data_IF_127119112100
#
_entry.id   IF_127119112100
#
_cell.length_a   1.000
_cell.length_b   1.000
_cell.length_c   1.000
_cell.angle_alpha   90.00
_cell.angle_beta   90.00
_cell.angle_gamma   90.00
#
_symmetry.space_group_name_H-M   'P 1'
#
loop_
_entity.id
_entity.type
_entity.pdbx_description
1 polymer ?
#
# COMPACT_ATOMS: atom_id res chain seq x y z
N UNK A 1 -20.53 19.09 10.70
CA UNK A 1 -19.75 17.33 10.25
C UNK A 1 -18.28 17.73 10.80
N UNK A 2 -17.66 16.94 11.28
CA UNK A 2 -16.27 16.92 11.67
C UNK A 2 -15.64 16.78 10.48
N UNK A 3 -14.23 17.45 10.08
CA UNK A 3 -13.89 16.99 8.83
C UNK A 3 -12.28 16.97 9.19
N UNK A 4 -11.39 16.68 8.15
CA UNK A 4 -10.18 16.11 8.60
C UNK A 4 -9.62 16.57 7.02
N UNK A 5 -8.40 16.89 7.46
CA UNK A 5 -7.32 16.58 5.92
C UNK A 5 -6.65 15.41 5.98
N UNK A 6 -6.61 14.66 4.60
CA UNK A 6 -5.95 13.73 4.47
C UNK A 6 -5.16 14.00 3.26
N UNK A 7 -3.79 13.20 3.49
CA UNK A 7 -2.58 13.41 2.80
C UNK A 7 -2.05 11.68 2.32
N UNK A 8 -1.94 11.69 1.18
CA UNK A 8 -1.03 10.55 0.74
C UNK A 8 -0.24 10.86 0.04
N UNK A 9 1.31 10.33 0.56
CA UNK A 9 2.72 10.88 -0.08
C UNK A 9 2.64 9.24 -0.42
N UNK A 10 3.11 9.61 -1.97
CA UNK A 10 3.46 8.24 -2.60
C UNK A 10 4.94 9.16 -3.68
N UNK A 11 5.53 7.64 -3.92
CA UNK A 11 7.15 8.53 -4.12
C UNK A 11 6.55 9.02 -5.59
N UNK A 12 5.53 9.04 -6.77
CA UNK A 12 4.93 9.27 -7.47
C UNK A 12 4.44 10.77 -7.72
N UNK A 13 3.12 10.46 -6.56
CA UNK A 13 1.87 11.57 -6.49
C UNK A 13 2.22 11.65 -5.29
N UNK A 14 2.03 13.07 -4.76
CA UNK A 14 1.10 13.71 -3.74
C UNK A 14 -0.32 14.11 -3.80
N UNK A 15 -1.01 13.63 -3.30
CA UNK A 15 -2.31 13.55 -2.89
C UNK A 15 -2.69 14.50 -1.31
N UNK A 16 -4.12 15.02 -2.00
CA UNK A 16 -4.34 15.46 -0.58
C UNK A 16 -5.84 15.30 -0.48
N UNK A 17 -6.99 15.40 0.39
CA UNK A 17 -8.37 15.56 0.51
C UNK A 17 -9.12 15.96 1.52
N UNK A 18 -9.75 16.90 1.99
CA UNK A 18 -10.67 17.37 2.68
C UNK A 18 -12.00 16.18 2.60
N UNK A 19 -12.12 15.41 4.01
CA UNK A 19 -12.70 13.82 4.07
C UNK A 19 -13.96 14.21 5.30
N UNK A 20 -14.43 14.08 4.80
CA UNK A 20 -16.02 14.41 6.11
C UNK A 20 -15.94 13.03 6.95
N UNK A 21 -16.16 13.02 8.37
CA UNK A 21 -16.59 12.30 9.35
C UNK A 21 -17.34 11.11 8.48
N UNK A 22 -18.26 10.71 7.24
CA UNK A 22 -19.00 9.76 7.11
C UNK A 22 -17.76 9.23 5.45
N UNK A 23 -16.51 9.93 5.56
CA UNK A 23 -15.75 9.30 4.46
C UNK A 23 -16.01 10.36 2.75
N UNK A 24 -16.89 10.88 2.65
CA UNK A 24 -16.81 11.70 1.81
C UNK A 24 -15.90 12.53 1.29
N UNK A 25 -15.41 12.67 0.67
CA UNK A 25 -14.09 13.10 -0.59
C UNK A 25 -14.77 14.32 -0.40
N UNK A 26 -14.74 15.72 -0.31
CA UNK A 26 -15.14 17.10 0.07
C UNK A 26 -14.40 17.82 -1.19
N UNK A 27 -12.98 18.10 -1.23
CA UNK A 27 -12.42 18.09 -2.21
C UNK A 27 -10.97 17.60 -2.38
N UNK A 28 -10.38 18.11 -3.37
CA UNK A 28 -9.17 16.67 -3.60
C UNK A 28 -8.38 17.69 -4.63
N UNK A 29 -6.99 17.35 -4.31
CA UNK A 29 -5.89 17.84 -5.25
C UNK A 29 -4.44 16.80 -4.88
N UNK A 30 -3.75 17.24 -6.08
CA UNK A 30 -3.30 16.22 -6.80
C UNK A 30 -2.02 16.59 -7.15
N UNK A 31 -0.57 16.43 -7.01
CA UNK A 31 0.66 17.07 -7.64
C UNK A 31 1.50 16.00 -7.74
N UNK A 32 2.50 16.05 -8.80
CA UNK A 32 3.97 15.08 -8.16
C UNK A 32 4.87 15.34 -7.09
N UNK A 33 5.02 13.97 -6.99
CA UNK A 33 6.17 14.47 -5.38
C UNK A 33 7.40 15.02 -6.10
N UNK A 34 7.67 15.88 -5.29
CA UNK A 34 8.95 16.95 -5.54
C UNK A 34 10.06 15.60 -5.25
N UNK A 35 11.29 15.56 -6.43
CA UNK A 35 11.92 14.92 -6.17
C UNK A 35 13.62 15.50 -6.72
N UNK A 36 13.55 16.74 -6.75
CA UNK A 36 14.74 17.53 -6.97
C UNK A 36 14.42 18.99 -5.91
N UNK A 37 15.17 19.45 -4.90
CA UNK A 37 15.85 20.44 -3.90
C UNK A 37 16.77 19.93 -2.71
N UNK A 38 17.34 20.93 -2.08
CA UNK A 38 18.21 20.58 -1.13
C UNK A 38 18.08 19.94 -0.09
N UNK A 39 17.14 19.34 0.34
CA UNK A 39 16.19 18.38 1.19
C UNK A 39 14.68 18.20 1.22
N UNK A 40 14.95 17.13 2.23
CA UNK A 40 13.05 16.92 2.43
C UNK A 40 11.94 17.99 2.50
N UNK A 41 12.58 18.95 3.05
CA UNK A 41 11.27 20.44 3.45
C UNK A 41 10.44 20.75 2.17
N UNK A 42 11.01 20.62 1.05
CA UNK A 42 10.56 20.58 -0.29
C UNK A 42 9.47 19.95 -0.23
N UNK A 43 9.23 18.32 -0.13
CA UNK A 43 7.89 17.66 -0.14
C UNK A 43 7.14 18.64 1.18
N UNK A 44 7.83 18.64 2.09
CA UNK A 44 6.64 19.14 3.53
C UNK A 44 6.29 20.52 3.06
N UNK A 45 6.99 21.40 2.02
CA UNK A 45 6.11 22.76 1.67
C UNK A 45 5.37 22.16 0.65
N UNK A 46 5.45 21.38 -0.36
CA UNK A 46 4.57 20.55 -1.15
C UNK A 46 3.13 20.40 -0.27
N UNK A 47 3.17 19.68 1.14
CA UNK A 47 2.32 19.00 1.54
C UNK A 47 1.12 20.49 2.15
N UNK A 48 2.30 21.61 2.86
CA UNK A 48 1.72 22.78 3.43
C UNK A 48 1.16 23.42 2.21
N UNK A 49 1.21 23.43 1.01
CA UNK A 49 0.49 24.29 0.36
C UNK A 49 -0.91 23.42 -0.12
N UNK A 50 -0.62 21.94 -0.30
CA UNK A 50 -2.29 21.47 -0.59
C UNK A 50 -3.16 21.82 0.77
N UNK A 51 -2.34 21.45 2.16
CA UNK A 51 -3.29 22.07 2.99
C UNK A 51 -4.00 23.08 3.05
N UNK A 52 -2.80 24.15 2.90
CA UNK A 52 -3.64 25.42 2.56
C UNK A 52 -4.85 25.84 1.66
N UNK A 53 -4.85 25.06 0.37
CA UNK A 53 -5.28 25.46 -0.12
C UNK A 53 -6.89 24.57 0.06
N UNK A 54 -6.61 23.65 0.55
CA UNK A 54 -8.00 22.79 0.99
C UNK A 54 -8.71 23.60 2.38
N UNK A 55 -7.60 24.19 2.97
CA UNK A 55 -8.60 25.07 4.44
C UNK A 55 -8.62 26.28 4.22
N UNK A 56 -8.51 27.13 2.80
CA UNK A 56 -9.35 28.01 2.05
C UNK A 56 -10.85 27.51 1.47
N UNK A 57 -11.37 26.31 1.29
CA UNK A 57 -12.45 26.63 1.06
C UNK A 57 -13.34 26.31 2.06
N UNK A 58 -14.81 26.84 1.93
CA UNK A 58 -16.17 27.19 2.93
C UNK A 58 -15.90 25.82 3.80
N UNK A 59 -15.62 24.35 3.37
CA UNK A 59 -16.13 23.38 3.57
C UNK A 59 -14.83 22.93 4.88
N UNK A 60 -13.59 24.18 4.82
CA UNK A 60 -12.42 23.52 5.46
C UNK A 60 -12.10 24.16 6.69
N UNK A 61 -13.36 25.00 6.99
CA UNK A 61 -13.67 25.88 8.19
C UNK A 61 -13.26 25.22 9.58
N UNK A 62 -13.96 23.66 8.96
CA UNK A 62 -14.33 22.74 10.74
C UNK A 62 -13.53 21.38 10.75
N UNK A 63 -12.01 21.57 10.07
CA UNK A 63 -10.72 20.80 9.92
C UNK A 63 -10.36 20.56 11.20
N UNK A 64 -10.00 19.43 11.83
CA UNK A 64 -10.23 19.09 13.33
C UNK A 64 -8.58 18.72 13.32
N UNK A 65 -8.08 18.09 12.36
CA UNK A 65 -6.94 16.96 12.35
C UNK A 65 -6.80 17.09 10.43
N UNK A 66 -5.31 16.74 10.61
CA UNK A 66 -4.30 16.35 9.65
C UNK A 66 -3.90 15.08 9.53
N UNK A 67 -4.23 14.24 8.94
CA UNK A 67 -3.36 12.48 8.50
C UNK A 67 -3.03 12.85 7.34
N UNK A 68 -1.44 11.90 7.73
CA UNK A 68 -0.48 11.69 6.53
C UNK A 68 0.29 10.37 6.32
N UNK A 69 -0.40 10.06 5.57
CA UNK A 69 -0.24 8.16 5.01
C UNK A 69 1.44 8.52 4.12
N UNK A 70 2.12 7.51 4.70
CA UNK A 70 3.22 7.97 3.24
C UNK A 70 3.74 6.55 3.55
N UNK A 71 4.80 5.96 1.97
CA UNK A 71 5.80 4.90 2.01
C UNK A 71 6.56 5.42 3.55
N UNK A 72 7.10 3.96 3.91
CA UNK A 72 8.35 4.10 5.34
C UNK A 72 9.59 3.07 4.67
N UNK A 73 10.51 3.63 5.16
CA UNK A 73 9.85 3.57 7.08
C UNK A 73 9.82 4.68 7.41
N UNK A 74 9.50 4.66 8.33
CA UNK A 74 9.00 6.01 9.12
C UNK A 74 9.56 5.66 10.49
N UNK A 75 9.98 7.38 11.40
CA UNK A 75 10.13 7.33 12.69
C UNK A 75 8.92 7.91 13.18
N UNK A 76 7.51 7.29 13.85
CA UNK A 76 6.30 7.93 14.72
C UNK A 76 7.00 8.30 15.62
N UNK A 77 8.14 8.52 16.60
CA UNK A 77 8.44 9.77 17.75
C UNK A 77 8.87 10.97 17.13
N UNK A 78 9.26 10.99 16.02
CA UNK A 78 10.13 12.04 15.52
C UNK A 78 8.76 13.09 14.67
N UNK A 79 7.71 12.23 13.75
CA UNK A 79 6.98 12.04 12.64
C UNK A 79 8.16 12.27 11.73
N UNK A 80 8.40 12.02 11.09
CA UNK A 80 9.41 11.71 9.66
C UNK A 80 9.26 10.29 9.11
N UNK A 81 9.43 10.52 7.21
CA UNK A 81 9.67 9.99 6.87
C UNK A 81 11.14 9.78 6.68
N UNK A 82 12.03 8.50 7.09
CA UNK A 82 13.23 7.92 6.72
C UNK A 82 13.81 6.94 5.97
N UNK A 83 14.96 7.29 5.13
CA UNK A 83 15.39 6.73 3.95
C UNK A 83 14.32 5.76 3.48
N UNK A 84 13.44 6.22 2.67
CA UNK A 84 12.34 5.59 1.83
C UNK A 84 12.94 4.94 0.61
N UNK A 85 12.47 4.50 0.21
CA UNK A 85 13.17 3.58 -1.30
C UNK A 85 12.14 4.45 -2.24
N UNK A 86 11.49 5.22 -1.88
CA UNK A 86 10.14 5.34 -2.54
C UNK A 86 10.06 7.28 -2.82
N UNK A 87 11.50 7.69 -2.04
CA UNK A 87 10.90 9.31 -1.73
C UNK A 87 12.78 9.67 -1.74
N UNK A 88 12.49 10.46 -2.60
CA UNK A 88 13.90 11.02 -3.38
C UNK A 88 14.89 11.92 -2.00
N UNK A 89 14.66 11.78 -0.91
CA UNK A 89 15.20 12.64 0.33
C UNK A 89 15.28 11.24 1.34
N UNK A 90 16.40 11.43 2.12
CA UNK A 90 16.60 10.33 3.24
C UNK A 90 15.99 11.04 4.52
N UNK A 91 15.85 12.33 4.55
CA UNK A 91 15.00 12.88 5.83
C UNK A 91 13.66 13.67 5.23
N UNK A 92 12.18 13.17 5.57
CA UNK A 92 11.35 14.28 5.59
C UNK A 92 10.72 14.62 6.80
N UNK A 93 10.60 15.90 7.45
CA UNK A 93 9.65 16.16 8.62
C UNK A 93 8.24 16.70 7.85
N UNK A 94 7.56 15.76 8.84
CA UNK A 94 5.98 15.82 8.69
C UNK A 94 5.30 16.63 9.97
N UNK A 95 5.46 15.75 10.82
CA UNK A 95 4.47 16.19 11.93
C UNK A 95 4.42 17.42 12.24
N UNK A 96 5.72 17.89 12.79
CA UNK A 96 6.29 19.10 13.33
C UNK A 96 5.71 19.96 12.57
N UNK A 97 6.39 20.48 11.57
CA UNK A 97 6.25 21.70 10.43
C UNK A 97 4.63 21.95 10.27
N UNK A 98 4.24 20.72 9.85
CA UNK A 98 2.93 20.81 9.68
C UNK A 98 1.89 21.26 10.93
N UNK A 99 2.15 20.60 11.47
CA UNK A 99 1.72 20.90 13.15
C UNK A 99 1.44 22.77 13.69
N UNK A 100 3.45 23.31 13.28
CA UNK A 100 3.46 24.12 13.58
C UNK A 100 2.71 25.54 13.06
N UNK A 101 2.98 24.66 11.42
CA UNK A 101 1.93 26.00 10.44
C UNK A 101 0.65 26.32 11.05
N UNK A 102 0.26 25.08 11.15
CA UNK A 102 -1.68 25.29 10.65
C UNK A 102 -2.12 25.45 12.63
N UNK A 103 -1.38 25.05 13.28
CA UNK A 103 -1.87 24.36 15.12
C UNK A 103 -2.77 23.74 14.97
N UNK A 104 -2.77 22.66 14.30
CA UNK A 104 -3.54 21.02 14.35
C UNK A 104 -2.80 19.89 14.60
N UNK A 105 -3.70 18.94 15.50
CA UNK A 105 -2.86 17.58 15.44
C UNK A 105 -2.62 17.18 13.95
N UNK A 106 -1.21 16.55 14.02
CA UNK A 106 -1.01 16.04 12.43
C UNK A 106 -0.30 14.73 13.14
N UNK A 107 -0.83 13.60 12.38
CA UNK A 107 -0.46 12.26 12.47
C UNK A 107 -0.02 11.91 11.15
N UNK A 108 0.91 10.68 11.20
CA UNK A 108 1.46 10.07 10.67
C UNK A 108 1.81 8.76 10.56
N UNK A 109 1.38 7.70 9.59
CA UNK A 109 1.08 6.41 9.58
C UNK A 109 1.57 5.95 7.90
N UNK A 110 2.16 4.76 8.26
CA UNK A 110 2.68 4.22 6.56
C UNK A 110 1.56 3.38 6.03
N UNK A 111 1.88 3.41 4.64
CA UNK A 111 0.73 3.80 3.19
C UNK A 111 -0.10 2.72 3.61
N UNK A 112 0.15 1.09 4.01
CA UNK A 112 -0.17 0.42 3.77
C UNK A 112 -1.08 -0.33 4.57
N UNK A 113 -0.35 0.17 5.63
CA UNK A 113 -1.31 0.47 7.61
C UNK A 113 -2.37 1.71 7.39
N UNK A 114 -2.42 2.54 6.80
CA UNK A 114 -3.47 3.49 6.51
C UNK A 114 -4.46 3.00 5.38
N UNK A 115 -4.01 1.99 4.04
CA UNK A 115 -4.79 1.15 3.59
C UNK A 115 -5.81 0.34 4.18
N UNK A 116 -5.42 -0.67 5.03
CA UNK A 116 -6.21 -1.55 6.01
C UNK A 116 -7.30 -0.79 6.67
N UNK A 117 -7.34 0.51 7.11
CA UNK A 117 -8.03 1.56 8.03
C UNK A 117 -8.94 2.48 6.79
N UNK A 118 -8.13 2.29 5.66
CA UNK A 118 -9.55 2.72 4.99
C UNK A 118 -10.45 2.00 4.09
N UNK A 119 -10.16 0.59 3.98
CA UNK A 119 -10.73 -0.46 3.38
C UNK A 119 -12.04 -0.80 4.40
N UNK A 120 -11.56 -0.59 6.11
CA UNK A 120 -12.30 -1.17 7.01
C UNK A 120 -13.58 0.13 7.60
N UNK A 121 -12.80 1.33 7.21
CA UNK A 121 -13.93 2.29 6.88
C UNK A 121 -14.82 2.85 6.13
N UNK A 122 -14.13 2.41 4.56
CA UNK A 122 -15.01 2.87 3.75
C UNK A 122 -14.83 2.18 2.42
N UNK A 123 -14.11 0.84 2.60
CA UNK A 123 -14.17 -0.37 1.58
C UNK A 123 -14.66 -1.44 1.24
N UNK A 124 -14.09 -2.59 0.85
CA UNK A 124 -14.42 -3.44 0.77
C UNK A 124 -14.58 -4.80 2.25
N UNK A 125 -13.74 -3.93 3.01
CA UNK A 125 -13.64 -4.24 4.33
C UNK A 125 -14.93 -3.85 5.61
N UNK A 126 -15.31 -3.12 5.24
CA UNK A 126 -16.50 -2.35 6.64
C UNK A 126 -17.26 -3.39 7.11
N UNK A 127 -17.24 -3.23 8.34
CA UNK A 127 -17.72 -4.43 9.24
C UNK A 127 -17.04 -5.72 9.68
N UNK A 128 -15.91 -5.75 9.06
CA UNK A 128 -15.11 -6.65 9.74
C UNK A 128 -13.82 -6.16 10.74
N UNK A 129 -13.30 -7.29 11.84
CA UNK A 129 -12.57 -7.07 12.42
C UNK A 129 -11.35 -7.49 12.60
N UNK A 130 -11.28 -8.68 11.22
CA UNK A 130 -10.21 -9.24 11.38
C UNK A 130 -10.30 -8.91 9.52
N UNK A 131 -8.87 -7.81 9.51
CA UNK A 131 -8.61 -7.29 7.92
C UNK A 131 -7.05 -7.37 7.18
N UNK A 132 -7.14 -8.00 6.79
CA UNK A 132 -5.30 -7.61 5.89
C UNK A 132 -5.66 -6.63 4.30
N UNK A 133 -4.59 -5.99 4.33
CA UNK A 133 -4.89 -5.09 2.99
C UNK A 133 -3.15 -5.92 2.46
N UNK A 134 -3.46 -5.86 1.37
CA UNK A 134 -1.85 -6.16 1.01
C UNK A 134 -1.86 -5.20 -0.52
N UNK A 135 -0.68 -4.27 -0.47
CA UNK A 135 -0.60 -3.68 -1.55
C UNK A 135 0.59 -4.24 -2.87
N UNK A 136 0.08 -4.57 -4.18
CA UNK A 136 0.83 -4.80 -4.98
C UNK A 136 1.38 -3.60 -5.74
N UNK A 137 1.92 -3.02 -5.60
CA UNK A 137 2.31 -2.06 -6.47
C UNK A 137 4.15 -2.23 -7.19
N UNK A 138 4.59 -0.83 -7.07
CA UNK A 138 6.15 -1.22 -7.23
C UNK A 138 7.13 -2.01 -6.25
N UNK A 139 6.55 -2.02 -5.06
CA UNK A 139 6.95 -3.02 -3.68
C UNK A 139 5.62 -3.57 -3.77
N UNK A 140 5.31 -5.12 -2.32
CA UNK A 140 4.61 -5.41 -1.58
C UNK A 140 5.07 -4.64 -0.08
N UNK A 141 2.92 -4.02 0.23
CA UNK A 141 3.37 -3.90 1.56
C UNK A 141 2.14 -4.50 2.69
N UNK A 142 1.87 -4.35 3.57
CA UNK A 142 0.93 -4.43 4.19
C UNK A 142 0.13 -3.58 5.30
N UNK A 143 -1.25 -3.97 5.84
CA UNK A 143 -1.29 -3.33 7.03
C UNK A 143 -2.81 -4.54 7.11
N UNK A 144 -2.78 -4.46 8.85
CA UNK A 144 -3.42 -5.91 9.15
C UNK A 144 -4.42 -5.00 10.48
N UNK A 145 -5.63 -5.69 10.52
CA UNK A 145 -6.57 -4.89 11.97
C UNK A 145 -7.05 -6.76 12.48
N UNK A 146 -6.61 -6.81 13.67
CA UNK A 146 -7.05 -8.14 14.26
C UNK A 146 -8.13 -7.77 15.35
N UNK A 147 -9.20 -8.42 16.20
CA UNK A 147 -9.61 -7.82 16.71
C UNK A 147 -10.47 -6.22 16.45
N UNK A 148 -10.32 -5.85 15.51
CA UNK A 148 -10.94 -4.59 15.74
C UNK A 148 -9.89 -3.13 16.42
N UNK A 149 -8.48 -4.19 16.20
CA UNK A 149 -7.32 -2.73 16.41
C UNK A 149 -6.63 -3.12 15.15
N UNK A 150 -5.72 -1.86 14.99
CA UNK A 150 -4.67 -1.57 13.71
C UNK A 150 -3.51 -2.20 14.76
N UNK A 151 -2.88 -2.84 13.62
CA UNK A 151 -1.24 -3.84 14.41
C UNK A 151 -0.29 -3.17 13.65
N UNK A 152 0.24 -2.04 14.84
CA UNK A 152 1.35 -1.62 14.93
C UNK A 152 2.86 -1.69 14.52
N UNK A 153 2.80 -2.67 15.71
CA UNK A 153 4.27 -2.95 16.30
C UNK A 153 4.74 -2.15 16.96
N UNK A 154 6.13 -2.63 17.43
CA UNK A 154 7.15 -1.41 18.23
C UNK A 154 7.61 -0.66 17.74
N UNK A 155 7.92 -0.57 16.44
CA UNK A 155 8.14 0.65 15.31
C UNK A 155 7.38 0.60 14.49
N UNK A 156 6.08 0.48 14.53
CA UNK A 156 5.55 1.06 13.13
C UNK A 156 5.84 -0.06 12.67
N UNK A 157 6.16 -0.85 11.83
CA UNK A 157 6.38 -2.16 10.88
C UNK A 157 6.02 -3.24 10.71
N UNK A 158 4.69 -3.64 12.13
CA UNK A 158 3.84 -4.60 11.76
C UNK A 158 3.15 -5.12 10.72
N UNK A 159 3.06 -5.78 9.52
CA UNK A 159 2.25 -5.61 8.45
C UNK A 159 3.43 -5.84 6.61
N UNK A 160 4.71 -5.71 7.15
CA UNK A 160 5.84 -5.61 6.30
C UNK A 160 5.84 -7.01 5.37
N UNK A 161 4.84 -7.39 4.95
CA UNK A 161 4.51 -8.59 4.43
C UNK A 161 5.02 -9.56 3.32
N UNK A 162 5.82 -8.14 2.29
CA UNK A 162 6.40 -8.47 0.99
C UNK A 162 7.79 -8.44 1.52
N UNK A 163 8.23 -8.96 2.76
CA UNK A 163 9.69 -9.36 3.39
C UNK A 163 9.25 -10.83 3.56
N UNK A 164 7.71 -11.57 3.65
CA UNK A 164 8.12 -12.97 3.82
C UNK A 164 8.55 -13.77 2.87
N UNK A 165 9.62 -14.89 3.71
CA UNK A 165 10.17 -15.68 2.78
C UNK A 165 9.08 -16.64 1.80
N UNK A 166 9.18 -16.81 0.80
CA UNK A 166 8.36 -17.40 -0.15
C UNK A 166 8.82 -18.34 -1.21
N UNK A 167 10.39 -18.24 -1.49
CA UNK A 167 10.78 -18.99 -2.57
C UNK A 167 12.44 -19.49 -1.73
N UNK A 168 12.70 -20.53 -1.87
CA UNK A 168 14.27 -21.03 -2.01
C UNK A 168 14.50 -21.33 -3.40
N UNK A 169 14.31 -21.61 -4.76
CA UNK A 169 14.37 -22.47 -5.97
C UNK A 169 15.35 -21.36 -6.54
N UNK A 170 14.58 -19.92 -6.45
CA UNK A 170 14.79 -19.05 -8.00
C UNK A 170 16.10 -18.23 -7.04
N UNK A 171 15.71 -17.92 -5.58
CA UNK A 171 16.80 -17.03 -4.91
C UNK A 171 16.98 -15.32 -5.22
N UNK A 172 15.58 -15.48 -6.08
CA UNK A 172 15.80 -13.77 -6.04
C UNK A 172 16.34 -12.67 -5.08
N UNK A 173 16.78 -12.04 -5.31
CA UNK A 173 17.43 -10.72 -3.70
C UNK A 173 16.35 -10.02 -4.09
N UNK A 174 15.67 -9.44 -2.88
CA UNK A 174 14.73 -8.05 -2.44
C UNK A 174 15.34 -7.10 -2.47
N UNK A 175 15.26 -5.90 -2.50
CA UNK A 175 15.75 -4.42 -2.74
C UNK A 175 16.38 -4.69 -1.15
N UNK A 176 15.93 -5.07 -0.46
CA UNK A 176 16.44 -5.00 0.87
C UNK A 176 18.02 -5.66 1.04
N UNK A 177 18.31 -6.69 0.16
CA UNK A 177 19.34 -7.15 0.43
C UNK A 177 19.55 -8.62 0.34
N UNK A 178 18.07 -9.36 1.43
CA UNK A 178 17.91 -10.86 1.60
C UNK A 178 17.22 -11.01 0.07
N UNK A 179 17.46 -12.45 0.48
CA UNK A 179 16.73 -13.58 -1.47
C UNK A 179 15.58 -14.03 -1.06
N UNK A 180 14.61 -14.26 -1.57
CA UNK A 180 13.55 -15.24 -1.14
C UNK A 180 12.49 -14.43 -0.87
N UNK A 181 12.19 -12.97 -0.71
CA UNK A 181 11.12 -12.19 -0.23
C UNK A 181 10.16 -12.21 -1.17
N UNK A 182 8.57 -12.51 -1.04
CA UNK A 182 7.66 -12.34 -1.75
C UNK A 182 7.54 -10.98 -2.78
N UNK A 183 8.16 -9.60 -2.40
CA UNK A 183 8.10 -8.13 -3.30
C UNK A 183 9.61 -8.76 -4.22
N UNK A 184 10.48 -9.90 -4.08
CA UNK A 184 11.41 -9.83 -5.31
C UNK A 184 10.83 -10.66 -6.37
N UNK A 185 9.48 -11.43 -6.16
CA UNK A 185 9.02 -12.12 -7.24
C UNK A 185 8.20 -11.32 -7.75
N UNK A 186 6.75 -10.92 -6.63
CA UNK A 186 5.64 -10.70 -7.33
C UNK A 186 5.39 -9.12 -7.11
N UNK A 187 6.08 -8.49 -7.32
CA UNK A 187 5.69 -6.45 -7.41
C UNK A 187 6.37 -6.15 -8.90
N UNK A 188 5.44 -5.63 -9.48
CA UNK A 188 5.38 -4.64 -10.02
C UNK A 188 6.99 -4.56 -10.70
N UNK A 189 8.05 -4.44 -9.87
CA UNK A 189 8.92 -4.19 -10.18
C UNK A 189 9.68 -4.99 -10.62
N UNK A 190 9.24 -5.89 -9.53
CA UNK A 190 10.34 -7.52 -9.72
C UNK A 190 10.04 -8.28 -10.76
N UNK A 191 8.35 -8.49 -11.03
CA UNK A 191 7.91 -9.43 -12.18
C UNK A 191 8.26 -9.43 -13.02
N UNK A 192 9.01 -8.68 -14.10
CA UNK A 192 9.97 -8.81 -15.14
C UNK A 192 11.24 -10.01 -14.90
N UNK A 193 11.82 -9.71 -13.81
CA UNK A 193 12.94 -9.83 -12.86
C UNK A 193 13.02 -11.33 -12.76
N UNK A 194 11.60 -12.04 -12.23
CA UNK A 194 11.34 -13.43 -11.87
C UNK A 194 10.52 -13.85 -13.41
N UNK A 195 10.04 -13.41 -14.52
CA UNK A 195 9.98 -14.19 -15.57
C UNK A 195 10.89 -13.89 -16.15
N UNK A 196 12.27 -13.82 -16.21
CA UNK A 196 13.39 -14.01 -17.03
C UNK A 196 14.21 -15.38 -15.60
N UNK A 197 14.09 -15.24 -14.93
CA UNK A 197 14.47 -16.63 -13.90
C UNK A 197 13.68 -17.49 -14.73
N UNK A 198 12.54 -17.55 -14.22
CA UNK A 198 11.43 -18.68 -14.57
C UNK A 198 12.12 -19.24 -15.86
N UNK A 199 12.04 -18.49 -17.14
CA UNK A 199 12.00 -18.54 -18.45
C UNK A 199 13.08 -19.24 -19.05
N UNK A 200 14.69 -18.77 -17.65
CA UNK A 200 15.82 -19.53 -18.33
C UNK A 200 15.72 -20.85 -17.71
N UNK A 201 15.30 -20.90 -15.95
CA UNK A 201 14.79 -22.42 -15.54
C UNK A 201 13.83 -23.16 -16.61
N UNK A 202 13.00 -22.85 -17.71
CA UNK A 202 12.36 -24.20 -18.42
C UNK A 202 12.51 -23.81 -19.47
N UNK A 203 13.60 -23.41 -19.91
CA UNK A 203 14.49 -23.30 -21.16
C UNK A 203 13.33 -22.46 -22.35
N UNK A 204 12.77 -21.96 -22.14
CA UNK A 204 11.76 -20.82 -22.85
C UNK A 204 12.57 -19.90 -23.61
N UNK A 205 12.81 -20.37 -24.70
CA UNK A 205 13.42 -19.56 -25.22
C UNK A 205 13.26 -18.13 -26.78
N UNK A 206 11.75 -18.18 -26.79
CA UNK A 206 11.00 -17.27 -27.43
C UNK A 206 9.69 -16.64 -26.92
N UNK A 207 9.40 -15.35 -26.83
CA UNK A 207 8.40 -14.85 -26.02
C UNK A 207 7.50 -14.11 -27.50
N UNK A 208 6.07 -13.62 -27.41
CA UNK A 208 5.90 -12.74 -28.41
C UNK A 208 5.51 -11.72 -27.78
N UNK A 209 5.80 -11.21 -26.53
CA UNK A 209 5.43 -9.57 -25.78
C UNK A 209 6.78 -9.37 -25.58
N UNK A 210 6.76 -8.28 -24.69
CA UNK A 210 7.92 -7.79 -23.86
C UNK A 210 7.91 -7.85 -22.34
N UNK A 211 8.93 -9.04 -22.29
CA UNK A 211 9.08 -9.61 -21.19
C UNK A 211 9.35 -7.90 -20.05
N UNK A 212 9.64 -7.36 -20.47
CA UNK A 212 10.24 -6.29 -19.96
C UNK A 212 9.24 -4.82 -18.57
N UNK A 213 7.99 -5.74 -19.08
CA UNK A 213 6.94 -5.08 -18.55
C UNK A 213 5.85 -6.01 -18.14
N UNK A 214 5.24 -6.10 -16.61
CA UNK A 214 4.19 -6.05 -16.14
C UNK A 214 3.13 -6.01 -16.98
N UNK A 215 2.86 -5.07 -17.46
CA UNK A 215 1.73 -4.81 -18.12
C UNK A 215 1.27 -6.04 -19.64
N UNK A 216 2.78 -6.04 -19.95
CA UNK A 216 2.88 -6.92 -21.67
C UNK A 216 2.82 -8.48 -20.80
N UNK A 217 3.15 -8.72 -19.78
CA UNK A 217 3.55 -10.54 -19.12
C UNK A 217 2.00 -10.56 -18.75
N UNK A 218 0.99 -9.53 -18.23
CA UNK A 218 -0.54 -9.88 -18.09
C UNK A 218 -1.49 -9.71 -19.19
N UNK A 219 -0.93 -8.83 -19.37
CA UNK A 219 -1.37 -8.64 -21.21
C UNK A 219 -1.89 -9.47 -22.26
N UNK A 220 -0.69 -10.57 -22.47
CA UNK A 220 -0.32 -11.78 -23.00
C UNK A 220 -0.72 -13.02 -22.30
N UNK A 221 -0.96 -13.01 -20.60
CA UNK A 221 -1.87 -13.96 -20.08
C UNK A 221 -3.47 -13.49 -20.29
N UNK A 222 -3.78 -12.28 -20.34
CA UNK A 222 -5.16 -12.29 -21.29
C UNK A 222 -6.04 -12.95 -22.25
N UNK A 223 -4.86 -12.62 -23.44
CA UNK A 223 -4.83 -13.31 -24.51
C UNK A 223 -4.59 -14.35 -24.95
N UNK A 224 -4.59 -15.26 -23.82
CA UNK A 224 -3.63 -16.40 -23.23
C UNK A 224 -2.99 -17.38 -24.35
N UNK A 225 -1.71 -16.25 -24.30
CA UNK A 225 -0.42 -16.71 -24.66
C UNK A 225 -0.16 -18.12 -23.99
N UNK A 226 0.60 -18.99 -24.32
CA UNK A 226 0.40 -20.24 -23.63
C UNK A 226 2.11 -19.96 -22.52
N UNK A 227 3.04 -19.18 -22.93
CA UNK A 227 3.97 -18.76 -22.24
C UNK A 227 3.60 -18.21 -21.27
N UNK A 228 2.86 -16.71 -21.31
CA UNK A 228 2.42 -16.15 -20.18
C UNK A 228 1.22 -16.99 -19.49
N UNK A 229 0.29 -17.42 -19.30
CA UNK A 229 -0.23 -18.82 -18.50
C UNK A 229 0.42 -19.88 -17.99
N UNK A 230 1.88 -20.71 -18.89
CA UNK A 230 2.49 -21.06 -18.06
C UNK A 230 3.28 -20.48 -16.54
N UNK A 231 3.85 -18.93 -17.10
CA UNK A 231 4.49 -18.48 -16.05
C UNK A 231 3.45 -18.08 -14.73
N UNK A 232 2.27 -17.68 -15.21
CA UNK A 232 1.06 -17.54 -14.27
C UNK A 232 1.15 -18.27 -13.29
N UNK A 233 0.60 -19.48 -13.36
CA UNK A 233 0.74 -20.71 -12.86
C UNK A 233 1.93 -20.77 -11.90
N UNK A 234 3.57 -20.30 -11.93
CA UNK A 234 4.24 -20.25 -10.70
C UNK A 234 3.91 -18.57 -9.87
N UNK A 235 4.17 -17.90 -10.66
CA UNK A 235 3.74 -16.49 -9.85
C UNK A 235 2.22 -16.83 -8.93
N UNK A 236 1.73 -17.48 -9.49
CA UNK A 236 0.46 -17.99 -8.77
C UNK A 236 1.10 -18.46 -7.83
N UNK A 237 1.49 -19.67 -7.69
CA UNK A 237 2.10 -20.29 -6.35
C UNK A 237 2.82 -19.51 -5.35
N UNK A 238 3.18 -18.66 -6.13
CA UNK A 238 4.65 -17.77 -5.26
C UNK A 238 3.86 -16.75 -4.55
N UNK A 239 2.64 -16.14 -4.67
CA UNK A 239 1.29 -15.52 -4.41
C UNK A 239 0.78 -16.31 -2.84
N UNK A 240 0.63 -17.70 -3.74
CA UNK A 240 -0.66 -18.36 -2.70
C UNK A 240 0.92 -18.46 -1.54
N UNK A 241 1.87 -18.88 -1.61
CA UNK A 241 2.62 -18.93 -0.41
C UNK A 241 3.10 -17.91 0.42
N UNK A 242 2.98 -16.52 -0.09
CA UNK A 242 2.84 -15.43 0.59
C UNK A 242 1.43 -15.32 1.24
N UNK A 243 0.60 -14.79 1.14
CA UNK A 243 -1.25 -15.08 1.39
C UNK A 243 -1.16 -16.29 2.52
N UNK A 244 -0.94 -17.55 2.14
CA UNK A 244 -0.93 -19.01 3.16
C UNK A 244 -0.42 -18.18 4.39
N UNK A 245 0.92 -17.82 4.15
CA UNK A 245 2.09 -17.18 5.45
C UNK A 245 0.94 -16.05 6.12
N UNK A 246 -0.01 -15.19 5.34
CA UNK A 246 -0.68 -14.21 6.00
C UNK A 246 -1.77 -14.66 6.71
N UNK A 247 -2.52 -15.43 6.27
CA UNK A 247 -3.52 -16.27 6.75
C UNK A 247 -3.11 -16.86 8.11
N UNK A 248 -2.28 -17.70 7.89
CA UNK A 248 -1.46 -18.14 9.60
C UNK A 248 -1.27 -17.65 10.34
N UNK A 249 -0.65 -15.97 9.90
CA UNK A 249 -0.19 -15.07 11.04
C UNK A 249 -1.53 -14.68 11.70
N UNK A 250 -2.16 -14.02 10.85
CA UNK A 250 -3.27 -13.02 11.03
C UNK A 250 -4.93 -13.85 11.43
N UNK A 251 -4.94 -14.82 10.69
CA UNK A 251 -6.34 -15.28 10.60
C UNK A 251 -7.97 -14.48 9.96
N UNK A 252 -7.24 -14.05 8.92
CA UNK A 252 -8.49 -12.80 8.42
C UNK A 252 -9.47 -13.07 8.14
N UNK A 253 -10.78 -12.24 8.13
CA UNK A 253 -12.09 -12.58 7.41
C UNK A 253 -11.95 -12.22 6.14
N UNK A 254 -11.30 -11.04 5.75
CA UNK A 254 -10.67 -10.76 4.64
C UNK A 254 -9.82 -10.32 4.36
N UNK A 255 -9.40 -10.15 3.17
CA UNK A 255 -8.06 -9.96 2.72
C UNK A 255 -7.98 -9.05 1.38
N UNK A 256 -8.00 -8.04 1.26
CA UNK A 256 -7.96 -6.90 0.30
C UNK A 256 -7.03 -6.23 -0.25
N UNK A 257 -7.05 -6.95 -1.74
CA UNK A 257 -5.98 -6.87 -2.59
C UNK A 257 -5.83 -5.09 -3.62
N UNK A 258 -4.90 -4.49 -3.46
CA UNK A 258 -5.07 -2.98 -4.07
C UNK A 258 -3.42 -2.60 -4.09
N UNK A 259 -3.32 -1.71 -5.06
CA UNK A 259 -2.68 -0.94 -5.66
C UNK A 259 -2.72 -1.33 -7.33
N UNK A 260 -1.53 -0.76 -8.32
CA UNK A 260 -1.95 -0.40 -9.60
C UNK A 260 -1.57 -2.07 -10.22
N UNK A 261 -1.08 -2.89 -9.71
CA UNK A 261 -1.13 -4.30 -10.27
C UNK A 261 -2.44 -5.18 -10.10
N UNK A 262 -2.84 -5.15 -8.59
CA UNK A 262 -4.08 -5.50 -8.21
C UNK A 262 -5.43 -4.70 -8.84
N UNK A 263 -5.27 -3.76 -8.96
CA UNK A 263 -6.76 -2.87 -9.45
C UNK A 263 -6.55 -3.29 -11.44
N UNK A 264 -5.55 -3.60 -11.78
CA UNK A 264 -5.32 -3.73 -13.40
C UNK A 264 -5.28 -5.74 -13.32
N UNK A 265 -5.00 -5.58 -12.58
CA UNK A 265 -4.72 -7.37 -13.18
C UNK A 265 -5.31 -8.25 -11.75
N UNK A 266 -6.19 -8.12 -10.82
CA UNK A 266 -6.53 -8.57 -9.79
C UNK A 266 -7.02 -9.98 -10.22
N UNK A 267 -7.94 -10.06 -10.79
CA UNK A 267 -8.78 -11.05 -11.37
C UNK A 267 -8.09 -12.08 -11.88
N UNK A 268 -6.84 -12.10 -12.81
CA UNK A 268 -5.81 -12.56 -12.83
C UNK A 268 -4.82 -13.31 -11.45
N UNK A 269 -4.63 -12.31 -10.74
CA UNK A 269 -3.56 -12.85 -9.56
C UNK A 269 -4.76 -13.70 -9.11
N UNK A 270 -5.67 -13.31 -8.37
CA UNK A 270 -6.68 -14.09 -7.34
C UNK A 270 -7.28 -15.33 -8.37
N UNK A 271 -7.00 -15.40 -9.80
CA UNK A 271 -7.54 -17.10 -10.46
C UNK A 271 -6.55 -18.11 -10.46
N UNK A 272 -5.02 -17.57 -10.30
CA UNK A 272 -3.84 -18.44 -10.21
C UNK A 272 -3.62 -18.63 -8.70
N UNK A 273 -3.58 -17.88 -8.07
CA UNK A 273 -3.40 -17.99 -6.62
C UNK A 273 -4.25 -18.25 -5.37
N UNK A 274 -5.77 -18.32 -5.68
CA UNK A 274 -6.14 -18.95 -5.10
C UNK A 274 -7.05 -20.34 -4.98
N UNK A 275 -6.45 -21.17 -6.18
CA UNK A 275 -6.81 -22.79 -6.13
C UNK A 275 -5.20 -23.24 -5.30
N UNK A 276 -4.09 -22.30 -4.78
CA UNK A 276 -2.75 -22.67 -4.44
C UNK A 276 -2.75 -22.50 -2.76
N UNK A 277 -3.51 -21.76 -2.40
CA UNK A 277 -3.65 -21.19 -1.21
C UNK A 277 -3.63 -22.67 0.00
N UNK A 278 -2.57 -22.72 0.75
CA UNK A 278 -2.90 -23.97 1.65
C UNK A 278 -4.27 -23.62 2.33
N UNK A 279 -4.49 -24.84 2.49
CA UNK A 279 -5.71 -25.06 3.06
C UNK A 279 -6.06 -25.45 4.86
N UNK A 280 -4.86 -25.24 6.06
CA UNK A 280 -4.66 -25.53 6.96
C UNK A 280 -5.85 -24.85 7.59
N UNK A 281 -5.92 -23.61 7.05
CA UNK A 281 -7.20 -22.71 7.96
C UNK A 281 -7.96 -22.73 6.68
N UNK A 282 -9.67 -21.88 7.58
CA UNK A 282 -10.57 -21.57 5.95
C UNK A 282 -9.85 -20.67 4.82
N UNK A 283 -10.46 -20.44 4.30
CA UNK A 283 -9.95 -19.46 3.55
C UNK A 283 -10.87 -18.08 3.75
N UNK A 284 -10.29 -17.38 4.08
CA UNK A 284 -10.68 -15.85 3.96
C UNK A 284 -11.60 -15.37 2.62
N UNK A 285 -12.34 -14.40 2.64
CA UNK A 285 -12.88 -13.65 1.61
C UNK A 285 -11.55 -12.76 0.71
N UNK A 286 -11.41 -13.02 -0.23
CA UNK A 286 -10.02 -12.18 -0.84
C UNK A 286 -10.81 -11.58 -1.93
N UNK A 287 -10.51 -10.05 -2.34
CA UNK A 287 -10.99 -9.34 -2.91
C UNK A 287 -10.30 -7.90 -2.99
N UNK A 288 -10.33 -7.38 -4.35
CA UNK A 288 -9.96 -6.56 -4.97
C UNK A 288 -10.67 -5.07 -4.01
N UNK A 289 -9.76 -4.01 -3.81
CA UNK A 289 -10.25 -3.25 -3.39
C UNK A 289 -11.40 -2.23 -4.19
N UNK A 290 -12.33 -1.59 -3.91
CA UNK A 290 -13.51 -0.76 -4.64
C UNK A 290 -13.11 0.34 -4.13
N UNK A 291 -11.84 1.06 -3.61
CA UNK A 291 -11.91 2.49 -3.70
C UNK A 291 -10.82 2.78 -4.58
N UNK A 292 -10.62 2.44 -5.49
CA UNK A 292 -9.75 3.03 -6.91
C UNK A 292 -8.37 3.31 -6.29
N UNK A 293 -7.44 2.66 -5.14
CA UNK A 293 -6.43 3.79 -4.88
C UNK A 293 -6.42 4.64 -3.86
N UNK A 294 -7.64 4.84 -3.65
CA UNK A 294 -7.83 5.97 -2.47
C UNK A 294 -7.90 5.29 -0.56
N UNK A 295 -7.50 3.78 -0.75
CA UNK A 295 -7.63 3.58 0.60
C UNK A 295 -6.87 3.98 1.52
N UNK A 296 -4.91 4.66 0.79
CA UNK A 296 -4.22 5.00 1.76
C UNK A 296 -4.79 6.27 2.09
N UNK A 297 -5.43 7.04 1.14
CA UNK A 297 -5.75 8.55 1.55
C UNK A 297 -7.11 8.62 2.77
N UNK A 298 -7.91 7.66 2.43
CA UNK A 298 -8.95 7.49 3.64
C UNK A 298 -8.88 6.90 5.07
N UNK A 299 -7.65 6.02 4.61
CA UNK A 299 -7.38 5.52 6.04
C UNK A 299 -6.36 6.59 6.54
N UNK A 300 -5.94 7.44 6.24
CA UNK A 300 -5.49 8.64 6.92
C UNK A 300 -6.33 9.94 7.69
N UNK A 301 -7.25 9.59 6.72
CA UNK A 301 -8.14 10.36 7.42
C UNK A 301 -9.03 9.80 8.57
N UNK A 302 -9.32 8.55 8.38
CA UNK A 302 -9.63 7.47 9.60
C UNK A 302 -8.48 7.50 10.71
N UNK A 303 -7.24 7.33 10.13
CA UNK A 303 -6.70 7.30 11.68
C UNK A 303 -6.46 9.38 12.28
N UNK A 304 -6.54 9.99 11.64
CA UNK A 304 -6.24 11.47 12.29
C UNK A 304 -7.72 11.84 12.92
N UNK A 305 -9.00 11.33 12.71
CA UNK A 305 -10.46 11.28 13.16
C UNK A 305 -10.21 10.77 14.58
N UNK A 306 -9.67 9.45 14.26
CA UNK A 306 -9.58 8.78 15.91
C UNK A 306 -8.72 8.96 16.58
N UNK A 307 -7.25 9.79 16.00
CA UNK A 307 -6.24 10.26 17.33
C UNK A 307 -7.19 11.71 17.81
N UNK A 308 -7.86 12.58 17.06
CA UNK A 308 -8.18 13.88 16.90
C UNK A 308 -9.53 13.14 18.44
N UNK A 309 -9.59 12.17 18.60
CA UNK A 309 -11.05 12.20 19.28
C UNK A 309 -10.56 11.56 20.54
N UNK A 310 -9.19 11.52 20.49
CA UNK A 310 -8.09 10.75 21.75
C UNK A 310 -8.19 9.59 21.73
N UNK A 311 -8.53 8.76 20.41
CA UNK A 311 -8.54 7.12 20.04
C UNK A 311 -6.85 6.70 20.20
N UNK A 312 -6.80 5.84 20.51
CA UNK A 312 -5.58 4.44 20.62
C UNK A 312 -4.51 4.93 19.29
N UNK A 313 -5.37 5.35 18.17
CA UNK A 313 -5.58 5.64 16.92
C UNK A 313 -5.90 3.99 16.03
N UNK A 314 -6.84 3.14 15.93
CA UNK A 314 -7.81 2.16 15.62
C UNK A 314 -7.03 1.20 15.94
#
# INVERSE_FOLDING_TARGET
>A
MTTVIAVDLGGTNLRAALVGSDATILAHTAVPTPTAGLSGAVITAAIIARVEALLALPEGREVTAIGVASAGPLDPGRGWVTNSPNIAFPVVEITGPIGDRFGLPVSLINDARAGVLGERWAGAARGSDNVVYITLSTGIGGGAVVNGRLLLGMDGNAGDIGHIPVDTHYNLVCGCGFAGHWEAYASAKNIPQFFAAWRKAADVRRVAFDAGSPRAIFGAARTEDPVALAFMEVLGEVNARGVSAVIVAYDPEIIVLDGPLARYYGDIVIRYMEPRIDRYLPLPRITVSSLAGRSPLLGAAAYALDRAAGGPGI
#
